data_IF_993505312053
#
_entry.id   IF_993505312053
#
_cell.length_a   1.000
_cell.length_b   1.000
_cell.length_c   1.000
_cell.angle_alpha   90.00
_cell.angle_beta   90.00
_cell.angle_gamma   90.00
#
_symmetry.space_group_name_H-M   'P 1'
#
loop_
_entity.id
_entity.type
_entity.pdbx_description
1 polymer ?
#
# COMPACT_ATOMS: atom_id res chain seq x y z
N UNK A 1 -24.49 1.02 -4.98
CA UNK A 1 -23.31 0.20 -4.18
C UNK A 1 -22.37 0.23 -5.08
N UNK A 2 -21.17 -0.15 -4.19
CA UNK A 2 -20.11 -0.70 -4.88
C UNK A 2 -19.87 -2.55 -5.27
N UNK A 3 -19.42 -2.89 -6.18
CA UNK A 3 -19.38 -4.16 -6.63
C UNK A 3 -18.36 -4.93 -6.10
N UNK A 4 -18.95 -6.36 -5.50
CA UNK A 4 -17.77 -6.99 -4.69
C UNK A 4 -16.48 -7.25 -4.37
N UNK A 5 -15.86 -6.79 -5.86
CA UNK A 5 -14.66 -6.64 -6.28
C UNK A 5 -14.11 -5.11 -5.64
N UNK A 6 -14.79 -4.13 -5.77
CA UNK A 6 -14.31 -2.70 -5.38
C UNK A 6 -14.04 -2.46 -3.50
N UNK A 7 -14.87 -3.85 -2.94
CA UNK A 7 -14.71 -3.53 -1.77
C UNK A 7 -13.03 -4.14 -1.02
N UNK A 8 -12.73 -3.17 -0.22
CA UNK A 8 -11.52 -3.77 0.35
C UNK A 8 -11.54 -4.41 1.49
N UNK A 9 -11.41 -6.12 0.77
CA UNK A 9 -11.28 -7.16 1.69
C UNK A 9 -10.55 -7.35 3.28
N UNK A 10 -9.21 -7.11 2.30
CA UNK A 10 -8.35 -6.97 4.10
C UNK A 10 -7.19 -6.20 3.85
N UNK A 11 -6.61 -5.61 4.76
CA UNK A 11 -5.57 -4.15 5.30
C UNK A 11 -4.85 -4.60 6.33
N UNK A 12 -3.31 -4.08 5.88
CA UNK A 12 -2.65 -4.49 7.22
C UNK A 12 -2.17 -2.91 7.24
N UNK A 13 -2.00 -3.13 8.75
CA UNK A 13 -1.58 -1.70 9.33
C UNK A 13 -0.32 -1.40 9.50
N UNK A 14 0.32 -0.85 9.02
CA UNK A 14 1.64 -0.31 8.86
C UNK A 14 1.86 0.59 10.08
N UNK A 15 3.37 0.58 10.97
CA UNK A 15 3.54 1.05 12.33
C UNK A 15 4.10 2.70 11.79
N UNK A 16 4.26 3.11 10.78
CA UNK A 16 4.75 4.33 10.19
C UNK A 16 4.00 4.70 9.04
N UNK A 17 4.48 6.48 8.87
CA UNK A 17 3.49 6.54 7.27
C UNK A 17 4.17 6.73 6.58
N UNK A 18 3.85 6.91 4.76
CA UNK A 18 4.20 7.46 3.93
C UNK A 18 5.50 8.44 4.10
N UNK A 19 6.71 8.50 3.45
CA UNK A 19 7.43 9.84 3.52
C UNK A 19 7.77 10.38 2.13
N UNK A 20 8.16 11.54 2.10
CA UNK A 20 9.02 12.01 0.99
C UNK A 20 10.41 10.88 1.04
N UNK A 21 11.33 11.53 2.25
CA UNK A 21 12.55 10.36 2.42
C UNK A 21 13.10 9.49 2.06
N UNK A 22 11.73 8.06 2.35
CA UNK A 22 11.55 6.93 1.66
C UNK A 22 11.49 6.64 0.42
N UNK A 23 10.91 7.94 -0.19
CA UNK A 23 10.42 7.85 -1.94
C UNK A 23 9.36 7.18 -2.17
N UNK A 24 8.70 7.08 -1.23
CA UNK A 24 7.44 6.71 -1.67
C UNK A 24 6.35 7.80 -1.79
N UNK A 25 6.45 9.03 -1.35
CA UNK A 25 5.63 9.88 -1.44
C UNK A 25 6.20 10.94 -2.90
N UNK A 26 5.68 11.24 -3.43
CA UNK A 26 6.54 12.61 -4.42
C UNK A 26 6.76 14.07 -3.42
N UNK A 27 6.98 15.10 -3.80
CA UNK A 27 7.79 16.33 -2.82
C UNK A 27 6.28 17.31 -2.93
N UNK A 28 5.51 16.98 -3.73
CA UNK A 28 3.74 17.21 -4.05
C UNK A 28 2.85 16.57 -2.85
N UNK A 29 3.67 15.16 -2.04
CA UNK A 29 2.74 14.10 -1.35
C UNK A 29 1.41 13.31 -1.60
N UNK A 30 1.85 12.91 -3.04
CA UNK A 30 1.47 12.02 -4.18
C UNK A 30 1.70 10.64 -3.96
N UNK A 31 1.13 9.82 -3.19
CA UNK A 31 2.13 8.47 -3.11
C UNK A 31 2.37 7.83 -4.62
N UNK A 32 3.62 7.28 -4.41
CA UNK A 32 4.37 6.55 -5.55
C UNK A 32 3.87 5.12 -5.18
N UNK A 33 2.62 4.38 -5.83
CA UNK A 33 2.39 3.03 -5.84
C UNK A 33 3.46 1.94 -6.14
N UNK A 34 4.20 2.00 -7.42
CA UNK A 34 4.83 1.54 -7.61
C UNK A 34 6.14 1.05 -6.59
N UNK A 35 6.61 2.36 -6.01
CA UNK A 35 7.56 2.02 -5.19
C UNK A 35 7.29 1.63 -3.82
N UNK A 36 5.95 1.63 -3.36
CA UNK A 36 5.41 0.91 -2.35
C UNK A 36 4.88 -0.55 -2.38
N UNK A 37 4.52 -0.41 -3.47
CA UNK A 37 4.36 -2.13 -3.80
C UNK A 37 5.61 -2.68 -3.76
N UNK A 38 6.40 -2.21 -4.78
CA UNK A 38 7.91 -3.24 -4.46
C UNK A 38 8.68 -2.95 -2.80
N UNK A 39 8.46 -1.52 -2.22
CA UNK A 39 8.92 -2.08 -0.44
C UNK A 39 7.82 -3.15 0.58
N UNK A 40 7.06 -3.20 -0.01
CA UNK A 40 5.85 -4.18 0.75
C UNK A 40 5.31 -4.83 0.46
N UNK A 41 5.90 -5.32 -0.67
CA UNK A 41 5.98 -6.77 -1.75
C UNK A 41 5.06 -7.99 -0.62
N UNK A 42 6.14 -8.27 0.40
CA UNK A 42 6.19 -9.71 1.47
C UNK A 42 4.98 -8.83 2.52
N UNK A 43 4.91 -7.95 2.45
CA UNK A 43 3.56 -7.57 2.83
C UNK A 43 2.10 -8.37 2.20
N UNK A 44 2.15 -7.63 0.94
CA UNK A 44 0.87 -7.68 0.08
C UNK A 44 0.80 -9.04 0.16
N UNK A 45 2.25 -10.01 -0.31
CA UNK A 45 1.68 -11.24 -0.78
C UNK A 45 1.49 -11.96 0.59
N UNK A 46 1.87 -11.94 1.89
CA UNK A 46 0.69 -12.66 2.89
C UNK A 46 -0.02 -12.18 2.52
N UNK A 47 -0.68 -11.02 2.53
CA UNK A 47 -2.48 -11.09 2.80
C UNK A 47 -3.17 -12.18 1.91
N UNK A 48 -2.84 -12.31 0.80
CA UNK A 48 -3.20 -12.93 -0.72
C UNK A 48 -2.70 -14.51 -0.17
N UNK A 49 -1.51 -15.15 0.82
CA UNK A 49 -1.70 -16.61 1.05
C UNK A 49 -2.59 -17.08 1.75
N UNK A 50 -3.31 -16.68 2.07
CA UNK A 50 -4.65 -17.55 2.96
C UNK A 50 -5.75 -17.89 1.66
#
# INVERSE_FOLDING_TARGET
DLAHHEKIIKFTLLDHQFTIENGEMTPSNKLKRKVIAQNYEDIIQKMYQE
#
